data_IF_356537437661
#
_entry.id   IF_356537437661
#
_cell.length_a   1.000
_cell.length_b   1.000
_cell.length_c   1.000
_cell.angle_alpha   90.00
_cell.angle_beta   90.00
_cell.angle_gamma   90.00
#
_symmetry.space_group_name_H-M   'P 1'
#
loop_
_entity.id
_entity.type
_entity.pdbx_description
1 polymer ?
#
# COMPACT_ATOMS: atom_id res chain seq x y z
N UNK A 1 -4.67 6.70 11.60
CA UNK A 1 -3.79 6.02 11.54
C UNK A 1 -3.28 5.91 10.14
N UNK A 2 -1.53 5.83 10.00
CA UNK A 2 -1.26 6.10 8.59
C UNK A 2 -0.97 4.24 7.79
N UNK A 3 -1.78 4.71 6.68
CA UNK A 3 -2.02 3.03 6.07
C UNK A 3 -0.91 3.23 4.32
N UNK A 4 -0.14 2.25 4.50
CA UNK A 4 0.51 2.37 3.20
C UNK A 4 0.01 0.65 2.25
N UNK A 5 -0.04 0.53 1.15
CA UNK A 5 -0.73 -0.79 0.37
C UNK A 5 0.35 -1.74 -0.40
N UNK A 6 0.61 -2.23 -0.23
CA UNK A 6 1.22 -3.42 -0.97
C UNK A 6 1.02 -4.25 -1.98
N UNK A 7 1.15 -4.09 -3.56
CA UNK A 7 0.65 -4.66 -4.46
C UNK A 7 -0.65 -3.75 -5.05
N UNK A 8 -1.06 -3.56 -6.13
CA UNK A 8 -1.79 -3.03 -6.97
C UNK A 8 -2.39 -3.97 -7.79
N UNK A 9 -2.86 -5.00 -7.37
CA UNK A 9 -3.56 -6.38 -8.42
C UNK A 9 -5.09 -6.21 -7.86
N UNK A 10 -5.61 -7.23 -8.35
CA UNK A 10 -6.84 -7.06 -8.60
C UNK A 10 -7.94 -6.58 -7.48
N UNK A 11 -6.99 -7.15 -5.96
CA UNK A 11 -8.13 -7.04 -4.89
C UNK A 11 -7.72 -5.66 -4.43
N UNK A 12 -6.45 -5.08 -4.49
CA UNK A 12 -6.32 -3.75 -4.31
C UNK A 12 -7.23 -3.35 -3.97
N UNK A 13 -8.39 -2.60 -4.89
CA UNK A 13 -9.79 -1.70 -4.87
C UNK A 13 -10.21 -1.63 -3.80
N UNK A 14 -10.13 -3.28 -2.94
CA UNK A 14 -11.03 -3.53 -1.74
C UNK A 14 -10.17 -3.31 -0.87
N UNK A 15 -8.75 -2.79 -0.71
CA UNK A 15 -8.44 -2.21 0.55
C UNK A 15 -8.55 -0.63 -0.26
N UNK A 16 -8.19 0.11 -0.90
CA UNK A 16 -8.53 1.41 -1.10
C UNK A 16 -9.78 1.75 -0.86
N UNK A 17 -11.17 0.82 -0.80
CA UNK A 17 -12.26 1.66 -0.18
C UNK A 17 -12.09 1.39 0.92
N UNK A 18 -11.62 0.19 1.67
CA UNK A 18 -11.96 0.17 2.77
C UNK A 18 -10.71 1.67 3.82
N UNK A 19 -9.76 2.13 3.31
CA UNK A 19 -9.03 2.81 4.02
C UNK A 19 -9.75 4.17 3.77
N UNK A 20 -10.84 4.46 2.53
CA UNK A 20 -11.19 5.80 2.27
C UNK A 20 -12.40 5.77 3.58
N UNK A 21 -13.02 4.75 3.36
CA UNK A 21 -14.60 4.32 4.34
C UNK A 21 -14.09 4.46 5.63
N UNK A 22 -12.99 4.02 6.00
CA UNK A 22 -12.45 3.79 7.70
C UNK A 22 -11.60 5.32 8.21
N UNK A 23 -11.52 6.57 6.91
CA UNK A 23 -11.01 7.46 7.24
C UNK A 23 -9.18 7.49 7.91
N UNK A 24 -8.90 6.19 7.26
CA UNK A 24 -7.52 6.24 7.45
C UNK A 24 -6.29 7.29 6.40
N UNK A 25 -5.41 7.45 7.03
CA UNK A 25 -4.81 8.03 6.04
C UNK A 25 -3.81 7.47 5.27
N UNK A 26 -4.29 7.85 3.68
CA UNK A 26 -2.91 6.74 3.05
C UNK A 26 -1.81 7.52 2.53
N UNK A 27 -0.82 6.99 2.81
CA UNK A 27 0.04 7.71 2.57
C UNK A 27 1.22 7.13 1.63
N UNK A 28 1.35 5.86 1.43
CA UNK A 28 1.94 5.35 0.34
C UNK A 28 1.45 4.11 -0.51
N UNK A 29 1.84 4.16 -1.62
CA UNK A 29 1.22 2.50 -2.74
C UNK A 29 2.69 1.65 -3.12
N UNK A 30 2.77 0.85 -3.20
CA UNK A 30 3.65 0.32 -4.14
C UNK A 30 3.46 -1.21 -4.77
N UNK A 31 4.31 -0.92 -5.99
CA UNK A 31 4.29 -2.05 -6.81
C UNK A 31 5.45 -2.28 -7.42
N UNK A 32 5.72 -3.47 -7.89
CA UNK A 32 7.01 -3.39 -8.89
C UNK A 32 6.75 -2.64 -10.44
N UNK A 33 5.23 -2.55 -10.85
CA UNK A 33 4.71 -2.05 -12.03
C UNK A 33 4.46 -0.79 -11.78
N UNK A 34 5.19 0.43 -12.35
CA UNK A 34 4.37 1.80 -11.63
C UNK A 34 3.30 1.30 -12.29
N UNK A 35 3.04 1.20 -13.61
CA UNK A 35 1.56 1.57 -14.43
C UNK A 35 0.41 0.91 -13.66
N UNK A 36 0.37 0.13 -12.81
CA UNK A 36 -0.35 -0.59 -11.92
C UNK A 36 -1.05 0.28 -10.75
N UNK A 37 0.07 1.43 -10.07
CA UNK A 37 -0.15 1.99 -9.17
C UNK A 37 -0.91 3.22 -9.36
N UNK A 38 -0.62 3.59 -10.83
CA UNK A 38 -1.37 5.02 -11.41
C UNK A 38 -2.91 4.28 -11.93
N UNK A 39 -3.25 3.32 -12.50
CA UNK A 39 -4.08 2.62 -12.59
C UNK A 39 -5.34 2.29 -11.35
N UNK A 40 -4.55 2.23 -10.21
CA UNK A 40 -5.49 1.90 -9.21
C UNK A 40 -6.02 3.48 -8.52
N UNK A 41 -4.80 4.42 -8.81
CA UNK A 41 -5.23 5.82 -7.86
C UNK A 41 -6.19 6.56 -8.79
N UNK A 42 -5.86 6.40 -9.93
CA UNK A 42 -6.94 6.79 -10.89
C UNK A 42 -8.51 6.04 -10.88
N UNK A 43 -8.44 4.92 -10.46
CA UNK A 43 -10.17 4.45 -10.27
C UNK A 43 -10.85 4.79 -9.29
N UNK A 44 -9.99 5.64 -8.25
CA UNK A 44 -10.33 6.26 -7.31
C UNK A 44 -10.10 8.09 -7.34
N UNK A 45 -9.85 8.55 -8.09
CA UNK A 45 -10.01 10.08 -8.69
C UNK A 45 -8.57 10.39 -7.68
N UNK A 46 -7.69 9.85 -7.15
CA UNK A 46 -6.44 10.09 -6.17
C UNK A 46 -5.07 10.50 -7.40
N UNK A 47 -5.17 10.01 -8.87
CA UNK A 47 -3.84 9.95 -9.31
C UNK A 47 -3.60 11.24 -9.21
N UNK A 48 -3.49 12.52 -8.81
CA UNK A 48 -3.48 13.91 -8.67
C UNK A 48 -3.08 14.07 -7.45
N UNK A 49 -3.36 13.25 -6.59
CA UNK A 49 -2.94 13.57 -5.01
C UNK A 49 -1.09 12.83 -4.53
N UNK A 50 -0.88 14.24 -4.63
CA UNK A 50 0.97 14.02 -4.23
C UNK A 50 1.08 13.42 -3.21
N UNK A 51 0.25 13.57 -1.85
CA UNK A 51 0.21 12.98 -0.50
C UNK A 51 0.55 11.56 -0.46
N UNK A 52 0.25 10.67 -1.94
CA UNK A 52 -0.02 9.60 -1.78
C UNK A 52 1.55 9.08 -2.67
N UNK A 53 2.64 8.45 -1.66
CA UNK A 53 3.85 8.62 -2.19
C UNK A 53 3.69 7.07 -3.40
N UNK A 54 4.46 6.67 -4.08
CA UNK A 54 4.97 5.86 -4.80
C UNK A 54 5.76 5.29 -4.91
N UNK A 55 6.05 4.01 -4.72
CA UNK A 55 7.27 2.76 -4.54
C UNK A 55 7.14 2.33 -5.33
N UNK A 56 8.49 1.44 -5.97
CA UNK A 56 8.30 -0.10 -6.55
C UNK A 56 9.38 -1.02 -5.28
N UNK A 57 9.72 -0.41 -4.39
CA UNK A 57 10.28 -1.43 -3.41
C UNK A 57 9.39 -1.29 -2.21
N UNK A 58 8.94 -2.00 -1.50
CA UNK A 58 8.38 -2.18 -0.30
C UNK A 58 9.03 -1.68 1.17
N UNK A 59 10.59 -2.33 0.54
CA UNK A 59 11.47 -1.93 2.02
C UNK A 59 11.83 -0.26 2.07
N UNK A 60 11.79 -0.02 1.17
CA UNK A 60 12.27 1.15 1.27
C UNK A 60 11.01 2.69 1.37
N UNK A 61 9.89 1.88 0.95
CA UNK A 61 8.12 2.46 1.07
C UNK A 61 8.49 2.93 2.67
N UNK A 62 8.07 1.56 3.34
CA UNK A 62 8.47 1.08 5.12
C UNK A 62 9.79 2.04 6.04
N UNK A 63 11.12 1.97 5.21
CA UNK A 63 12.02 2.86 5.51
C UNK A 63 11.84 4.48 5.84
N UNK A 64 11.07 5.06 4.92
CA UNK A 64 11.11 6.57 4.14
C UNK A 64 9.59 6.79 5.06
N UNK A 65 9.10 6.32 5.68
CA UNK A 65 7.70 7.09 5.98
C UNK A 65 7.31 6.14 7.60
N UNK A 66 6.45 7.01 8.17
CA UNK A 66 6.04 6.38 9.32
C UNK A 66 4.45 5.76 8.76
N UNK A 67 4.74 4.71 8.81
CA UNK A 67 3.48 3.45 8.75
C UNK A 67 3.19 2.93 10.33
N UNK A 68 1.38 2.71 10.12
CA UNK A 68 1.05 2.26 11.09
C UNK A 68 0.32 0.73 10.38
N UNK A 69 -0.13 0.52 9.87
CA UNK A 69 -0.50 0.16 8.88
C UNK A 69 -0.89 -0.72 7.52
N UNK A 70 -0.27 -1.59 6.94
CA UNK A 70 -0.22 -2.36 5.99
C UNK A 70 -0.89 -3.07 5.68
N UNK A 71 -1.52 -3.30 4.21
CA UNK A 71 -2.39 -4.01 3.13
C UNK A 71 -1.53 -4.59 2.26
N UNK A 72 -1.59 -6.12 2.31
CA UNK A 72 -1.26 -6.65 0.98
C UNK A 72 -1.77 -7.17 0.61
N UNK A 73 -1.73 -6.75 -1.08
CA UNK A 73 -2.94 -6.79 -2.15
C UNK A 73 -1.36 -7.69 -3.07
N UNK A 74 -0.56 -8.09 -2.84
CA UNK A 74 0.20 -8.86 -3.86
C UNK A 74 -0.04 -10.77 -4.22
N UNK A 75 0.47 -10.87 -5.02
CA UNK A 75 0.44 -12.71 -5.26
C UNK A 75 0.69 -13.30 -3.78
N UNK A 76 0.28 -14.71 -3.49
CA UNK A 76 0.89 -15.24 -2.64
C UNK A 76 1.99 -15.74 -2.07
N UNK A 77 2.59 -15.63 -3.32
CA UNK A 77 3.92 -15.92 -2.69
C UNK A 77 4.87 -14.90 -2.14
N UNK A 78 4.32 -13.45 -2.72
CA UNK A 78 5.39 -12.88 -2.09
C UNK A 78 4.63 -12.22 -0.60
N UNK A 79 3.57 -12.32 -0.38
CA UNK A 79 2.48 -11.92 0.90
C UNK A 79 3.61 -12.33 1.89
N UNK A 80 3.70 -13.66 2.31
CA UNK A 80 4.28 -14.01 3.75
C UNK A 80 5.28 -13.56 4.14
N UNK A 81 6.64 -12.90 3.04
CA UNK A 81 7.45 -12.58 2.84
C UNK A 81 7.34 -10.99 3.07
N UNK A 82 6.47 -9.67 2.57
CA UNK A 82 6.22 -8.65 2.58
C UNK A 82 5.40 -8.58 4.39
N UNK A 83 4.59 -9.53 4.98
CA UNK A 83 4.18 -10.09 6.16
C UNK A 83 4.87 -9.81 7.09
N UNK A 84 6.21 -10.68 6.77
CA UNK A 84 6.99 -11.38 8.08
C UNK A 84 7.98 -9.70 7.79
N UNK A 85 8.70 -8.92 7.28
CA UNK A 85 9.04 -7.76 6.97
C UNK A 85 8.32 -6.27 7.94
N UNK A 86 7.44 -6.81 7.57
CA UNK A 86 6.46 -5.43 8.76
C UNK A 86 6.14 -5.72 10.02
N UNK A 87 6.19 -7.02 10.08
CA UNK A 87 5.99 -7.40 12.23
C UNK A 87 7.00 -7.38 12.23
N UNK A 88 8.27 -7.89 12.16
CA UNK A 88 9.64 -7.49 12.15
C UNK A 88 9.66 -6.26 12.51
N UNK A 89 8.91 -5.21 11.76
CA UNK A 89 9.62 -3.41 11.62
C UNK A 89 8.24 -2.87 12.62
N UNK A 90 7.36 -3.53 13.85
CA UNK A 90 6.44 -3.53 14.36
C UNK A 90 4.94 -3.02 13.23
N UNK A 91 4.67 -2.96 12.59
CA UNK A 91 3.24 -2.37 11.49
C UNK A 91 2.10 -3.71 11.55
N UNK A 92 1.31 -2.93 11.75
CA UNK A 92 0.05 -3.88 11.36
C UNK A 92 -0.34 -3.94 10.35
N UNK A 93 -0.84 -5.17 10.17
CA UNK A 93 -1.46 -5.99 8.96
C UNK A 93 -2.99 -5.70 8.76
N UNK A 94 -3.37 -5.64 7.65
CA UNK A 94 -5.00 -5.93 7.77
C UNK A 94 -5.25 -7.13 6.76
#
# INVERSE_FOLDING_TARGET
>A
MKYALVGCGRIATNHVKAVLNNSLEFVAVCDVIPEHMEELLAKHDLQNDTSIKRYTDYKKMIEENEIELVGIATESGLHAEIALYCIDHGINLI
#
